data_IF_333817788764
#
_entry.id   IF_333817788764
#
_cell.length_a   1.000
_cell.length_b   1.000
_cell.length_c   1.000
_cell.angle_alpha   90.00
_cell.angle_beta   90.00
_cell.angle_gamma   90.00
#
_symmetry.space_group_name_H-M   'P 1'
#
loop_
_entity.id
_entity.type
_entity.pdbx_description
1 polymer ?
#
# COMPACT_ATOMS: atom_id res chain seq x y z
N UNK A 1 19.80 2.66 7.41
CA UNK A 1 18.80 2.88 6.12
C UNK A 1 18.79 4.40 5.88
N UNK A 2 19.35 4.85 4.95
CA UNK A 2 18.64 6.10 4.74
C UNK A 2 17.46 6.37 4.74
N UNK A 3 16.33 7.01 5.39
CA UNK A 3 15.06 7.34 5.39
C UNK A 3 14.55 7.70 4.51
N UNK A 4 15.12 8.25 3.36
CA UNK A 4 15.14 8.79 2.13
C UNK A 4 14.73 7.35 1.16
N UNK A 5 15.54 6.48 1.39
CA UNK A 5 15.56 5.54 0.62
C UNK A 5 14.84 3.97 0.99
N UNK A 6 13.77 4.79 2.37
CA UNK A 6 13.21 2.84 3.10
C UNK A 6 11.34 3.93 2.01
N UNK A 7 11.56 4.86 2.56
CA UNK A 7 10.21 6.36 1.87
C UNK A 7 9.91 6.19 0.66
N UNK A 8 10.83 5.91 -0.38
CA UNK A 8 10.82 5.54 -2.01
C UNK A 8 10.63 4.10 -1.99
N UNK A 9 11.12 3.43 -1.59
CA UNK A 9 10.80 2.25 -2.00
C UNK A 9 9.28 1.48 -1.20
N UNK A 10 9.33 1.88 0.03
CA UNK A 10 7.22 2.52 0.50
C UNK A 10 6.60 2.53 -0.70
N UNK A 11 6.96 3.68 -1.01
CA UNK A 11 5.76 4.05 -2.78
C UNK A 11 5.56 3.23 -3.80
N UNK A 12 6.84 2.73 -3.71
CA UNK A 12 7.19 1.91 -4.87
C UNK A 12 5.96 0.43 -4.95
N UNK A 13 6.45 0.27 -3.13
CA UNK A 13 5.18 -0.84 -3.37
C UNK A 13 4.30 -1.41 -2.75
N UNK A 14 3.51 0.24 -2.55
CA UNK A 14 2.20 0.55 -2.80
C UNK A 14 1.71 1.01 -4.20
N UNK A 15 2.37 0.97 -5.17
CA UNK A 15 2.10 1.41 -6.79
C UNK A 15 1.39 0.11 -7.14
N UNK A 16 2.56 -0.68 -6.70
CA UNK A 16 2.71 -2.09 -7.31
C UNK A 16 1.58 -2.91 -6.49
N UNK A 17 0.86 -2.84 -5.30
CA UNK A 17 0.21 -3.47 -4.54
C UNK A 17 -1.52 -2.31 -5.19
N UNK A 18 -1.25 -1.17 -5.93
CA UNK A 18 -2.85 -0.68 -6.25
C UNK A 18 -2.92 -1.17 -7.37
N UNK A 19 -2.42 -1.25 -8.27
CA UNK A 19 -1.55 -2.33 -9.71
C UNK A 19 -2.47 -3.34 -9.79
N UNK A 20 -1.85 -4.14 -8.96
CA UNK A 20 -2.60 -5.39 -8.62
C UNK A 20 -3.83 -5.19 -8.10
N UNK A 21 -3.92 -4.87 -7.02
CA UNK A 21 -5.80 -4.92 -6.45
C UNK A 21 -6.62 -4.30 -7.84
N UNK A 22 -6.25 -3.16 -8.52
CA UNK A 22 -7.14 -2.77 -9.40
C UNK A 22 -7.45 -3.43 -10.21
N UNK A 23 -6.30 -4.23 -10.79
CA UNK A 23 -6.13 -5.67 -11.88
C UNK A 23 -6.72 -6.59 -10.76
N UNK A 24 -7.39 -6.68 -9.71
CA UNK A 24 -7.96 -8.14 -9.17
C UNK A 24 -9.36 -7.77 -9.24
N UNK A 25 -9.89 -6.23 -9.10
CA UNK A 25 -11.33 -5.38 -8.89
C UNK A 25 -11.65 -5.91 -10.23
N UNK A 26 -10.64 -5.70 -11.34
CA UNK A 26 -11.42 -5.60 -12.94
C UNK A 26 -11.64 -6.84 -13.49
N UNK A 27 -11.47 -7.83 -12.52
CA UNK A 27 -11.58 -9.23 -13.03
C UNK A 27 -10.59 -10.45 -13.74
N UNK A 28 -9.09 -9.16 -14.23
CA UNK A 28 -8.60 -9.75 -14.96
C UNK A 28 -7.27 -10.59 -14.28
N UNK A 29 -7.47 -10.63 -13.41
CA UNK A 29 -7.24 -12.13 -12.10
C UNK A 29 -8.31 -13.03 -12.06
N UNK A 30 -8.21 -13.79 -12.43
CA UNK A 30 -9.53 -14.98 -12.69
C UNK A 30 -9.77 -16.01 -11.85
N UNK A 31 -8.35 -16.08 -10.96
CA UNK A 31 -8.09 -17.16 -9.78
C UNK A 31 -7.80 -16.77 -8.51
N UNK A 32 -7.95 -15.67 -8.56
CA UNK A 32 -7.57 -14.14 -7.30
C UNK A 32 -9.73 -15.11 -5.92
N UNK A 33 -9.82 -15.93 -5.56
CA UNK A 33 -10.56 -15.63 -4.22
C UNK A 33 -10.76 -14.46 -3.83
N UNK A 34 -12.37 -14.15 -3.75
CA UNK A 34 -12.66 -13.04 -2.75
C UNK A 34 -12.05 -13.28 -1.34
N UNK A 35 -11.31 -13.95 -0.88
CA UNK A 35 -10.83 -13.89 0.36
C UNK A 35 -9.40 -13.03 0.43
N UNK A 36 -8.38 -13.57 -0.44
CA UNK A 36 -7.28 -12.88 -0.99
C UNK A 36 -7.36 -11.45 -1.22
N UNK A 37 -8.94 -10.83 -1.62
CA UNK A 37 -9.13 -9.48 -2.33
C UNK A 37 -9.04 -8.67 -1.05
N UNK A 38 -9.79 -9.35 0.15
CA UNK A 38 -10.17 -8.96 1.60
C UNK A 38 -8.78 -8.67 1.83
N UNK A 39 -8.08 -9.53 2.15
CA UNK A 39 -6.17 -9.39 2.68
C UNK A 39 -5.94 -8.11 1.97
N UNK A 40 -5.97 -8.06 0.44
CA UNK A 40 -5.32 -7.16 0.17
C UNK A 40 -5.92 -5.61 0.26
N UNK A 41 -6.85 -5.44 0.30
CA UNK A 41 -8.15 -4.34 1.27
C UNK A 41 -7.57 -4.03 2.87
N UNK A 42 -7.32 -5.32 3.36
CA UNK A 42 -6.86 -4.56 4.81
C UNK A 42 -5.14 -4.56 4.70
N UNK A 43 -4.75 -5.14 4.27
CA UNK A 43 -3.16 -4.65 4.10
C UNK A 43 -3.06 -3.07 3.76
N UNK A 44 -3.98 -2.57 2.51
CA UNK A 44 -4.18 -1.10 1.67
C UNK A 44 -4.77 -0.33 2.69
N UNK A 45 -5.04 -0.56 3.91
CA UNK A 45 -5.93 0.39 4.98
C UNK A 45 -4.42 0.65 5.49
N UNK A 46 -3.93 -0.75 6.33
CA UNK A 46 -2.95 -0.90 7.46
C UNK A 46 -1.74 0.05 6.85
N UNK A 47 -1.70 0.23 4.94
CA UNK A 47 -0.15 0.55 4.82
C UNK A 47 -0.80 1.77 4.64
N UNK A 48 -1.82 2.24 4.56
CA UNK A 48 -2.06 4.02 4.24
C UNK A 48 -2.22 4.41 6.07
N UNK A 49 -2.93 3.97 6.63
CA UNK A 49 -2.35 4.20 8.44
C UNK A 49 -1.20 4.66 8.53
N UNK A 50 -0.26 3.20 8.35
CA UNK A 50 1.37 3.68 8.57
C UNK A 50 2.02 5.08 7.44
N UNK A 51 1.95 4.95 6.41
CA UNK A 51 1.91 6.30 6.06
C UNK A 51 1.41 7.57 6.15
N UNK A 52 0.51 7.58 6.79
CA UNK A 52 -0.24 8.32 7.21
C UNK A 52 0.24 8.71 8.55
N UNK A 53 0.96 7.21 9.56
CA UNK A 53 1.37 8.26 10.85
C UNK A 53 2.93 8.84 10.43
N UNK A 54 3.58 8.12 9.37
CA UNK A 54 5.10 8.80 9.08
C UNK A 54 5.16 9.79 8.78
N UNK A 55 3.90 10.78 7.87
CA UNK A 55 3.60 12.20 7.43
C UNK A 55 3.32 12.52 8.81
N UNK A 56 2.61 12.61 9.66
CA UNK A 56 2.73 13.00 10.78
C UNK A 56 3.26 13.57 11.63
N UNK A 57 3.86 12.52 11.62
CA UNK A 57 5.82 12.66 12.57
C UNK A 57 6.62 13.71 11.55
N UNK A 58 6.06 13.72 10.06
CA UNK A 58 7.24 14.64 9.58
C UNK A 58 6.62 15.90 9.36
N UNK A 59 5.48 16.42 9.17
CA UNK A 59 4.49 17.21 9.81
C UNK A 59 5.03 18.22 11.07
N UNK A 60 5.07 17.36 12.20
CA UNK A 60 5.59 18.07 13.40
C UNK A 60 7.37 18.54 13.51
N UNK A 61 8.02 18.82 12.50
CA UNK A 61 9.22 19.27 11.98
C UNK A 61 9.41 20.40 10.87
N UNK A 62 8.36 20.78 10.75
CA UNK A 62 8.06 22.24 9.99
C UNK A 62 7.61 23.67 10.79
#
# INVERSE_FOLDING_TARGET
MDKRKVYRLLLVLVLILTIVYTLSILGYLPYFPYFLAYYIVVFFIVLFLALRWHERLRGWRL
#
